data_IF_985457057364
#
_entry.id   IF_985457057364
#
_cell.length_a   1.000
_cell.length_b   1.000
_cell.length_c   1.000
_cell.angle_alpha   90.00
_cell.angle_beta   90.00
_cell.angle_gamma   90.00
#
_symmetry.space_group_name_H-M   'P 1'
#
loop_
_entity.id
_entity.type
_entity.pdbx_description
1 polymer ?
#
# COMPACT_ATOMS: atom_id res chain seq x y z
N UNK A 1 -3.05 -20.60 6.56
CA UNK A 1 -1.85 -19.94 6.19
C UNK A 1 -1.26 -21.54 5.32
N UNK A 2 -0.89 -21.23 4.40
CA UNK A 2 0.40 -22.24 3.15
C UNK A 2 1.62 -22.09 4.11
N UNK A 3 1.95 -22.92 4.70
CA UNK A 3 3.74 -22.67 5.00
C UNK A 3 4.48 -22.67 3.49
N UNK A 4 5.58 -21.50 3.90
CA UNK A 4 6.61 -21.42 2.88
C UNK A 4 6.91 -23.31 2.12
N UNK A 5 7.17 -24.27 3.42
CA UNK A 5 7.12 -25.61 1.95
C UNK A 5 6.21 -25.90 1.54
N UNK A 6 5.08 -25.83 1.67
CA UNK A 6 3.48 -26.20 0.33
C UNK A 6 3.90 -25.41 -0.62
N UNK A 7 4.43 -24.08 -0.57
CA UNK A 7 4.48 -23.69 -1.95
C UNK A 7 5.81 -24.06 -2.59
N UNK A 8 6.63 -24.38 -1.70
CA UNK A 8 7.68 -24.74 -2.24
C UNK A 8 7.66 -26.51 -3.30
N UNK A 9 6.48 -27.35 -2.54
CA UNK A 9 5.84 -28.53 -2.46
C UNK A 9 5.26 -28.16 -4.31
N UNK A 10 4.57 -27.66 -4.03
CA UNK A 10 4.02 -27.31 -5.25
C UNK A 10 4.38 -27.39 -6.41
N UNK A 11 5.37 -26.29 -6.30
CA UNK A 11 6.74 -25.78 -7.65
C UNK A 11 7.77 -27.76 -7.34
N UNK A 12 7.90 -28.06 -6.58
CA UNK A 12 8.73 -29.33 -7.08
C UNK A 12 7.92 -30.39 -7.60
N UNK A 13 7.07 -30.69 -6.99
CA UNK A 13 6.04 -31.88 -7.59
C UNK A 13 5.78 -31.64 -8.62
N UNK A 14 6.82 -31.39 -9.91
CA UNK A 14 6.31 -31.74 -11.19
C UNK A 14 6.51 -32.55 -11.49
N UNK A 15 5.89 -33.61 -11.28
CA UNK A 15 5.71 -35.07 -11.56
C UNK A 15 4.60 -34.93 -13.41
N UNK A 16 4.15 -33.66 -13.20
CA UNK A 16 3.34 -33.40 -14.53
C UNK A 16 3.98 -32.12 -15.22
N UNK A 17 4.17 -31.86 -16.57
CA UNK A 17 5.28 -31.16 -17.33
C UNK A 17 3.98 -29.87 -17.79
N UNK A 18 2.54 -30.26 -17.40
CA UNK A 18 1.50 -29.14 -17.75
C UNK A 18 1.64 -27.52 -17.57
N UNK A 19 2.16 -27.49 -16.40
CA UNK A 19 2.22 -25.40 -15.50
C UNK A 19 3.77 -25.41 -15.98
N UNK A 20 3.75 -24.14 -16.61
CA UNK A 20 4.49 -23.16 -16.26
C UNK A 20 4.29 -22.33 -15.36
N UNK A 21 5.45 -21.41 -14.44
CA UNK A 21 5.60 -20.68 -13.96
C UNK A 21 4.75 -19.44 -14.49
N UNK A 22 4.01 -19.12 -15.73
CA UNK A 22 3.56 -17.99 -15.59
C UNK A 22 2.62 -18.32 -16.15
N UNK A 23 2.24 -19.37 -16.16
CA UNK A 23 0.69 -19.75 -15.73
C UNK A 23 -0.35 -19.81 -14.10
N UNK A 24 1.08 -19.43 -13.08
CA UNK A 24 1.15 -19.10 -11.62
C UNK A 24 0.60 -18.41 -11.46
N UNK A 25 -0.81 -17.47 -10.64
CA UNK A 25 -0.65 -16.48 -9.35
C UNK A 25 -0.78 -17.13 -8.23
N UNK A 26 -0.45 -16.10 -7.24
CA UNK A 26 -0.11 -16.74 -5.66
C UNK A 26 -0.83 -16.09 -5.04
N UNK A 27 -2.16 -16.45 -4.44
CA UNK A 27 -3.16 -15.45 -3.92
C UNK A 27 -2.42 -15.53 -2.65
N UNK A 28 -2.48 -14.11 -2.23
CA UNK A 28 -1.57 -13.57 -0.80
C UNK A 28 -2.70 -14.08 0.44
N UNK A 29 -4.25 -14.57 0.13
CA UNK A 29 -5.12 -15.00 1.46
C UNK A 29 -5.03 -13.64 1.93
N UNK A 30 -5.66 -12.39 2.16
CA UNK A 30 -6.15 -11.62 3.29
C UNK A 30 -7.18 -11.78 3.82
N UNK A 31 -6.39 -11.93 5.14
CA UNK A 31 -7.07 -12.26 6.38
C UNK A 31 -7.49 -10.61 7.11
N UNK A 32 -8.65 -10.37 8.03
CA UNK A 32 -9.18 -9.05 8.28
C UNK A 32 -7.76 -8.94 9.77
N UNK A 33 -7.71 -8.09 9.96
CA UNK A 33 -6.78 -7.31 11.19
C UNK A 33 -7.99 -7.58 12.25
N UNK A 34 -8.66 -7.06 12.17
CA UNK A 34 -10.02 -7.61 13.36
C UNK A 34 -9.52 -8.84 14.26
N UNK A 35 -9.37 -9.56 13.37
CA UNK A 35 -9.46 -10.93 14.19
C UNK A 35 -7.99 -11.59 13.83
N UNK A 36 -7.33 -10.90 13.14
CA UNK A 36 -5.28 -11.24 13.42
C UNK A 36 -4.88 -9.97 13.07
N UNK A 37 -4.20 -9.68 13.98
CA UNK A 37 -3.33 -8.34 14.34
C UNK A 37 -2.19 -8.54 12.75
N UNK A 38 -1.52 -9.88 12.80
CA UNK A 38 -0.40 -9.98 12.13
C UNK A 38 -0.92 -9.91 10.68
N UNK A 39 -2.02 -10.45 10.22
CA UNK A 39 -3.23 -10.63 9.15
C UNK A 39 -2.11 -9.89 7.95
N UNK A 40 -1.53 -8.36 8.15
CA UNK A 40 -1.09 -7.69 6.80
C UNK A 40 0.28 -7.64 6.71
N UNK A 41 0.94 -8.26 7.77
CA UNK A 41 2.90 -9.20 8.04
C UNK A 41 2.83 -10.11 7.18
N UNK A 42 1.77 -11.04 7.73
CA UNK A 42 1.85 -12.29 7.15
C UNK A 42 1.69 -12.44 5.49
N UNK A 43 0.56 -10.98 4.95
CA UNK A 43 0.54 -11.22 3.41
C UNK A 43 2.04 -10.25 2.96
N UNK A 44 2.79 -9.62 3.63
CA UNK A 44 3.90 -9.14 3.33
C UNK A 44 5.22 -9.99 3.38
N UNK A 45 4.85 -10.95 3.63
CA UNK A 45 6.07 -11.75 4.06
C UNK A 45 5.95 -12.99 2.65
N UNK A 46 4.21 -13.27 2.84
CA UNK A 46 4.58 -14.17 1.38
C UNK A 46 4.44 -13.20 -0.01
N UNK A 47 4.10 -12.05 -0.18
CA UNK A 47 4.47 -11.26 -1.19
C UNK A 47 5.98 -11.23 -1.46
N UNK A 48 6.61 -10.84 -0.63
CA UNK A 48 7.79 -10.99 -0.44
C UNK A 48 8.51 -12.25 -1.01
N UNK A 49 8.36 -13.57 -0.09
CA UNK A 49 8.92 -14.82 -0.52
C UNK A 49 8.35 -15.14 -2.12
N UNK A 50 7.44 -14.52 -2.74
CA UNK A 50 6.65 -15.17 -3.84
C UNK A 50 7.89 -14.26 -4.97
N UNK A 51 7.81 -13.22 -4.63
CA UNK A 51 8.90 -12.51 -5.72
C UNK A 51 10.16 -12.84 -5.84
N UNK A 52 10.69 -12.58 -4.20
CA UNK A 52 12.30 -13.00 -4.56
C UNK A 52 12.95 -14.48 -4.47
N UNK A 53 11.64 -15.48 -4.18
CA UNK A 53 12.35 -16.75 -3.90
C UNK A 53 11.89 -17.32 -4.76
N UNK A 54 10.54 -17.42 -5.37
CA UNK A 54 9.77 -18.04 -6.05
C UNK A 54 9.73 -17.50 -7.98
N UNK A 55 9.68 -16.21 -7.69
CA UNK A 55 9.79 -15.51 -8.40
C UNK A 55 8.38 -15.20 -9.62
N UNK A 56 7.10 -15.33 -8.74
CA UNK A 56 6.21 -15.93 -9.10
C UNK A 56 5.03 -14.66 -8.71
N UNK A 57 4.21 -14.03 -9.74
CA UNK A 57 3.33 -13.25 -9.34
C UNK A 57 2.36 -13.37 -8.21
N UNK A 58 1.50 -12.07 -7.42
CA UNK A 58 0.84 -12.40 -6.83
C UNK A 58 -0.10 -11.31 -6.80
N UNK A 59 -1.54 -11.85 -6.22
CA UNK A 59 -2.40 -11.57 -5.97
C UNK A 59 -3.31 -11.55 -4.68
N UNK A 60 -4.20 -10.42 -4.52
CA UNK A 60 -5.07 -10.50 -3.71
C UNK A 60 -6.10 -9.54 -3.25
N UNK A 61 -7.35 -9.83 -2.71
CA UNK A 61 -8.48 -9.22 -2.32
C UNK A 61 -7.81 -8.28 -1.47
N UNK A 62 -8.18 -7.11 -1.88
CA UNK A 62 -7.64 -6.03 -0.63
C UNK A 62 -8.15 -5.60 0.56
N UNK A 63 -9.53 -5.56 -0.03
CA UNK A 63 -10.34 -4.95 1.25
C UNK A 63 -11.01 -5.68 1.99
N UNK A 64 -10.15 -7.27 2.36
CA UNK A 64 -10.54 -8.08 3.67
C UNK A 64 -9.98 -7.82 4.64
N UNK A 65 -8.63 -6.94 4.37
CA UNK A 65 -7.37 -6.12 5.61
C UNK A 65 -8.17 -5.65 6.93
N UNK A 66 -9.17 -4.73 5.95
CA UNK A 66 -9.91 -4.05 6.94
C UNK A 66 -11.09 -3.98 7.22
N UNK A 67 -11.62 -5.71 7.12
CA UNK A 67 -13.29 -5.68 7.17
C UNK A 67 -13.76 -5.78 8.78
N UNK A 68 -14.68 -4.85 8.65
CA UNK A 68 -15.29 -4.39 10.72
C UNK A 68 -14.66 -3.67 10.91
N UNK A 69 -13.88 -2.39 10.39
CA UNK A 69 -13.09 -2.08 10.73
C UNK A 69 -13.95 -0.10 10.46
N UNK A 70 -14.03 0.94 11.12
CA UNK A 70 -14.76 2.23 10.35
C UNK A 70 -13.50 3.19 9.48
N UNK A 71 -13.85 3.77 8.50
CA UNK A 71 -12.86 4.69 7.66
C UNK A 71 -12.17 3.31 6.72
N UNK A 72 -12.33 2.31 6.70
CA UNK A 72 -11.77 1.43 5.64
C UNK A 72 -11.06 1.89 4.74
N UNK A 73 -11.08 2.68 4.12
CA UNK A 73 -10.13 3.58 2.53
C UNK A 73 -8.76 4.11 3.35
N UNK A 74 -8.42 4.34 4.74
CA UNK A 74 -7.24 4.72 4.67
C UNK A 74 -6.40 3.16 5.40
N UNK A 75 -6.96 2.33 6.21
CA UNK A 75 -6.93 0.88 5.90
C UNK A 75 -6.23 0.64 4.87
N UNK A 76 -6.95 0.60 3.71
CA UNK A 76 -6.72 -0.52 2.63
C UNK A 76 -5.70 0.41 1.76
N UNK A 77 -6.01 1.67 1.56
CA UNK A 77 -4.56 2.91 1.02
C UNK A 77 -3.54 2.13 1.57
N UNK A 78 -3.29 2.26 3.03
CA UNK A 78 -2.13 2.08 3.70
C UNK A 78 -1.38 0.93 3.13
N UNK A 79 -2.45 0.09 3.75
CA UNK A 79 -1.97 -1.69 3.28
C UNK A 79 -1.87 -1.97 1.80
N UNK A 80 -2.23 -1.22 0.84
CA UNK A 80 -1.91 -1.48 -0.95
C UNK A 80 -0.44 -1.02 -0.78
N UNK A 81 -0.17 0.29 -0.51
CA UNK A 81 1.48 1.17 -0.38
C UNK A 81 2.45 0.14 -0.03
N UNK A 82 2.12 -0.37 1.49
CA UNK A 82 2.86 -1.64 2.13
C UNK A 82 3.08 -2.38 1.17
N UNK A 83 2.04 -3.83 0.82
CA UNK A 83 2.22 -4.48 -0.02
C UNK A 83 2.68 -4.49 -1.50
N UNK A 84 2.60 -3.48 -2.20
CA UNK A 84 2.73 -3.01 -3.71
C UNK A 84 4.68 -3.21 -3.24
N UNK A 85 5.39 -2.12 -2.41
CA UNK A 85 6.52 -2.30 -2.00
C UNK A 85 7.16 -3.91 -1.75
N UNK A 86 6.34 -4.44 -0.64
CA UNK A 86 6.26 -5.69 -0.72
C UNK A 86 6.35 -7.15 -1.89
N UNK A 87 5.79 -6.54 -2.82
CA UNK A 87 5.93 -7.17 -4.21
C UNK A 87 4.65 -7.72 -5.11
N UNK A 88 3.92 -7.13 -4.45
CA UNK A 88 2.25 -7.26 -4.81
C UNK A 88 2.27 -6.76 -6.35
N UNK A 89 1.67 -7.92 -7.57
CA UNK A 89 1.90 -7.22 -8.38
C UNK A 89 0.13 -7.19 -8.86
N UNK A 90 -0.64 -7.41 -8.23
CA UNK A 90 -2.23 -7.44 -8.38
C UNK A 90 -3.31 -7.34 -7.35
N UNK A 91 -3.69 -6.75 -7.59
CA UNK A 91 -5.13 -6.09 -6.35
C UNK A 91 -6.59 -6.33 -7.00
N UNK A 92 -7.43 -7.23 -6.33
CA UNK A 92 -8.13 -6.72 -6.68
C UNK A 92 -9.30 -5.80 -5.20
N UNK A 93 -9.29 -4.55 -6.47
CA UNK A 93 -9.80 -3.69 -5.42
C UNK A 93 -11.00 -2.91 -6.30
N UNK A 94 -11.82 -1.83 -5.24
CA UNK A 94 -12.76 -0.78 -6.05
C UNK A 94 -11.86 0.15 -6.60
N UNK A 95 -11.79 0.49 -8.32
CA UNK A 95 -11.31 1.67 -8.86
C UNK A 95 -11.79 3.01 -8.85
N UNK A 96 -13.18 2.78 -8.23
CA UNK A 96 -13.97 4.06 -8.08
C UNK A 96 -13.21 4.64 -6.42
N UNK A 97 -12.51 4.46 -6.24
CA UNK A 97 -12.13 4.77 -4.56
C UNK A 97 -10.43 5.53 -5.31
N UNK A 98 -10.58 6.95 -5.16
CA UNK A 98 -9.49 8.05 -6.13
C UNK A 98 -8.69 7.64 -5.25
N UNK A 99 -8.28 7.89 -3.59
CA UNK A 99 -6.93 7.71 -2.89
C UNK A 99 -6.90 6.73 -3.38
N UNK A 100 -7.32 5.27 -3.23
CA UNK A 100 -6.69 4.08 -3.23
C UNK A 100 -5.65 3.62 -4.69
N UNK A 101 -6.22 4.56 -5.62
CA UNK A 101 -5.75 4.33 -6.98
C UNK A 101 -4.64 5.38 -6.96
N UNK A 102 -4.73 6.90 -6.43
CA UNK A 102 -3.68 7.54 -6.55
C UNK A 102 -2.37 7.42 -5.50
N UNK A 103 -2.88 6.53 -4.77
CA UNK A 103 -1.51 5.73 -4.05
C UNK A 103 -0.95 4.57 -4.56
N UNK A 104 -1.73 4.26 -5.22
CA UNK A 104 -1.18 2.88 -6.24
C UNK A 104 0.02 3.27 -7.13
N UNK A 105 -0.20 4.53 -8.31
CA UNK A 105 0.24 5.31 -9.28
C UNK A 105 1.56 5.96 -8.47
N UNK A 106 1.33 6.52 -7.31
CA UNK A 106 2.61 7.14 -6.35
C UNK A 106 3.21 5.91 -5.89
N UNK A 107 3.03 4.93 -5.57
CA UNK A 107 4.02 3.36 -5.27
C UNK A 107 4.59 3.39 -6.04
N UNK A 108 4.27 2.86 -7.70
CA UNK A 108 4.72 2.66 -8.57
C UNK A 108 6.10 3.84 -8.88
N UNK A 109 5.43 4.99 -8.74
CA UNK A 109 6.76 6.11 -8.99
C UNK A 109 7.86 6.10 -8.03
N UNK A 110 7.47 5.60 -6.60
CA UNK A 110 8.66 5.76 -5.72
C UNK A 110 9.62 4.60 -5.83
N UNK A 111 8.78 3.16 -6.61
CA UNK A 111 9.60 2.59 -6.66
C UNK A 111 10.43 2.38 -7.89
N UNK A 112 10.47 3.42 -8.73
CA UNK A 112 11.18 3.63 -10.38
C UNK A 112 10.62 2.33 -11.01
N UNK A 113 9.41 2.02 -11.05
CA UNK A 113 8.71 1.41 -12.39
C UNK A 113 8.72 1.89 -13.39
N UNK A 114 8.82 1.19 -14.50
CA UNK A 114 9.08 1.24 -16.23
C UNK A 114 8.23 2.41 -16.07
N UNK A 115 8.03 3.29 -16.83
CA UNK A 115 6.60 4.14 -17.53
C UNK A 115 6.11 4.50 -16.31
N UNK A 116 6.25 4.56 -14.54
CA UNK A 116 5.79 5.03 -13.78
C UNK A 116 5.40 6.79 -13.46
N UNK A 117 6.52 7.46 -14.04
CA UNK A 117 6.43 8.98 -14.07
C UNK A 117 5.69 9.35 -15.30
N UNK A 118 5.14 8.66 -16.40
CA UNK A 118 4.23 8.92 -17.39
C UNK A 118 2.94 8.69 -16.76
N UNK A 119 2.46 7.52 -16.44
CA UNK A 119 1.43 7.06 -15.77
C UNK A 119 0.66 7.75 -14.71
N UNK A 120 1.83 8.25 -13.57
CA UNK A 120 1.39 9.12 -12.65
C UNK A 120 0.77 10.50 -13.23
N UNK A 121 1.86 11.49 -14.13
CA UNK A 121 1.46 12.42 -14.41
C UNK A 121 0.07 12.65 -14.98
N UNK A 122 0.01 11.26 -16.14
CA UNK A 122 -1.81 11.23 -16.30
C UNK A 122 -2.51 11.43 -16.10
N UNK A 123 -2.63 10.17 -14.77
CA UNK A 123 -3.50 9.99 -13.73
C UNK A 123 -4.11 11.72 -12.97
N UNK A 124 -2.55 12.22 -12.76
CA UNK A 124 -2.51 13.77 -12.30
C UNK A 124 -3.45 14.71 -12.96
N UNK A 125 -2.90 14.54 -14.00
CA UNK A 125 -3.58 15.35 -15.42
C UNK A 125 -5.33 15.18 -15.09
N UNK A 126 -5.48 13.83 -15.73
CA UNK A 126 -7.07 14.22 -15.71
C UNK A 126 -7.97 13.88 -14.59
N UNK A 127 -7.22 13.86 -13.34
CA UNK A 127 -8.36 14.47 -12.20
C UNK A 127 -8.29 15.73 -11.79
N UNK A 128 -7.13 16.72 -12.74
CA UNK A 128 -6.98 18.16 -12.65
C UNK A 128 -8.67 18.64 -13.67
N UNK A 129 -8.47 17.76 -14.98
CA UNK A 129 -9.47 18.11 -15.70
C UNK A 129 -10.85 17.69 -15.18
N UNK A 130 -10.87 16.55 -14.15
CA UNK A 130 -12.06 16.00 -13.78
C UNK A 130 -12.45 16.85 -12.71
N UNK A 131 -11.77 18.03 -11.76
CA UNK A 131 -12.22 18.75 -10.94
C UNK A 131 -11.75 20.38 -11.67
N UNK A 132 -11.79 20.61 -12.74
CA UNK A 132 -12.03 21.87 -13.20
C UNK A 132 -12.84 22.42 -12.89
N UNK A 133 -12.86 23.44 -12.25
CA UNK A 133 -14.25 24.36 -11.53
C UNK A 133 -14.81 24.45 -10.74
N UNK A 134 -14.29 22.59 -9.92
CA UNK A 134 -14.45 23.10 -8.77
C UNK A 134 -13.66 23.58 -7.67
N UNK A 135 -14.18 24.72 -6.73
CA UNK A 135 -13.13 25.51 -5.77
C UNK A 135 -12.33 24.19 -5.11
N UNK A 136 -11.88 23.93 -5.22
CA UNK A 136 -10.36 23.21 -4.04
C UNK A 136 -10.42 23.98 -2.80
N UNK A 137 -11.47 23.56 -1.81
CA UNK A 137 -11.28 24.23 -0.81
C UNK A 137 -9.89 23.81 0.02
N UNK A 138 -9.29 23.89 -0.17
CA UNK A 138 -8.01 24.19 0.46
C UNK A 138 -8.25 24.82 2.09
N UNK A 139 -8.58 23.59 2.79
CA UNK A 139 -8.36 24.41 4.65
C UNK A 139 -6.88 24.89 4.16
N UNK A 140 -6.68 26.73 4.58
CA UNK A 140 -6.09 26.91 4.94
C UNK A 140 -4.98 26.25 5.44
N UNK A 141 -4.02 25.89 6.03
CA UNK A 141 -3.09 25.64 7.50
C UNK A 141 -2.91 27.04 7.70
N UNK A 142 -3.20 27.16 8.97
CA UNK A 142 -2.66 28.53 9.75
C UNK A 142 -1.23 28.34 9.75
N UNK A 143 -0.53 29.33 8.47
CA UNK A 143 0.84 29.19 8.94
C UNK A 143 0.68 29.31 10.71
N UNK A 144 1.21 28.91 11.50
CA UNK A 144 1.99 29.70 12.81
C UNK A 144 2.77 30.58 12.62
N UNK A 145 2.03 31.66 13.21
CA UNK A 145 3.06 32.95 13.23
C UNK A 145 4.29 32.40 13.49
N UNK A 146 4.77 32.97 12.92
CA UNK A 146 6.64 32.62 13.44
C UNK A 146 6.67 34.04 14.56
N UNK A 147 6.65 33.91 15.70
CA UNK A 147 6.98 34.67 16.81
C UNK A 147 8.16 34.35 16.95
N UNK A 148 9.24 35.39 16.29
CA UNK A 148 10.79 35.45 16.26
C UNK A 148 11.30 35.68 17.63
N UNK A 149 11.16 35.27 18.19
CA UNK A 149 12.00 34.99 20.34
C UNK A 149 12.59 33.64 20.34
N UNK A 150 13.18 32.92 19.74
CA UNK A 150 13.55 31.88 20.57
C UNK A 150 14.73 32.21 21.12
N UNK A 151 15.34 31.88 22.05
CA UNK A 151 16.63 32.01 22.37
C UNK A 151 16.78 30.48 22.64
N UNK A 152 18.28 30.04 22.04
CA UNK A 152 18.75 29.17 22.42
C UNK A 152 18.51 28.02 23.76
N UNK A 153 18.12 27.18 23.87
CA UNK A 153 18.00 26.25 24.83
C UNK A 153 17.16 25.84 25.77
N UNK A 154 15.44 25.95 25.20
CA UNK A 154 14.46 25.00 25.65
C UNK A 154 13.93 24.04 24.74
N UNK A 155 13.67 22.74 24.99
CA UNK A 155 12.72 21.60 24.72
C UNK A 155 11.77 22.20 23.86
N UNK A 156 11.50 23.40 23.69
CA UNK A 156 10.05 23.49 23.45
C UNK A 156 10.40 23.91 21.81
N UNK A 157 9.90 22.94 21.21
CA UNK A 157 9.94 22.95 19.58
C UNK A 157 9.62 21.21 19.08
N UNK A 158 9.17 20.27 19.74
CA UNK A 158 8.58 18.96 18.88
C UNK A 158 6.94 19.31 18.72
N UNK A 159 6.79 18.90 17.43
CA UNK A 159 5.56 19.41 16.54
C UNK A 159 4.36 18.30 17.92
N UNK A 160 3.44 18.93 17.45
CA UNK A 160 2.05 18.32 18.30
C UNK A 160 2.43 16.71 17.81
N UNK A 161 2.83 16.31 16.36
CA UNK A 161 2.50 15.03 15.65
C UNK A 161 3.45 14.29 16.11
N UNK A 162 4.68 15.10 16.55
CA UNK A 162 5.94 14.16 17.36
C UNK A 162 5.79 13.67 18.90
N UNK A 163 4.73 14.30 19.81
CA UNK A 163 4.36 14.68 21.00
C UNK A 163 3.29 13.45 20.89
N UNK A 164 2.60 13.42 19.75
CA UNK A 164 1.41 12.54 19.88
C UNK A 164 1.90 10.74 19.45
N UNK A 165 3.10 10.56 18.67
CA UNK A 165 3.41 9.51 18.81
C UNK A 165 4.44 8.58 19.29
N UNK A 166 5.10 9.88 20.31
CA UNK A 166 5.67 9.36 21.65
C UNK A 166 5.05 8.87 23.05
N UNK A 167 3.61 9.08 22.61
CA UNK A 167 3.06 8.90 24.31
C UNK A 167 1.79 7.90 23.53
N UNK A 168 1.66 6.89 22.35
CA UNK A 168 1.24 6.04 21.74
C UNK A 168 1.01 4.58 22.16
#
# INVERSE_FOLDING_TARGET
LFAHSDLDCLLHNRADDRMSKEDIIVDGLVATIGANPRAAIECYETFSYCKNELGLPTACGLSNISFGLPERTYVNTAFLTMAIAHGLTMAIANPSQELLMNAAFASDLLLAREESDIRYIERMNMLAEKYAGQERVLVPVKKAAADDQAKPGSQEGRSAIFEAVLKG
#
